data_IF_035075790024
#
_entry.id   IF_035075790024
#
_cell.length_a   1.000
_cell.length_b   1.000
_cell.length_c   1.000
_cell.angle_alpha   90.00
_cell.angle_beta   90.00
_cell.angle_gamma   90.00
#
_symmetry.space_group_name_H-M   'P 1'
#
loop_
_entity.id
_entity.type
_entity.pdbx_description
1 polymer ?
#
# COMPACT_ATOMS: atom_id res chain seq x y z
N UNK A 1 -12.97 -0.74 8.91
CA UNK A 1 -12.67 -0.97 7.37
C UNK A 1 -11.54 -2.27 7.53
N UNK A 2 -11.94 -3.03 6.59
CA UNK A 2 -11.01 -4.36 6.64
C UNK A 2 -10.07 -4.25 5.99
N UNK A 3 -8.97 -4.48 5.91
CA UNK A 3 -8.10 -4.50 4.82
C UNK A 3 -7.95 -5.71 3.69
N UNK A 4 -8.80 -6.29 4.35
CA UNK A 4 -9.03 -7.95 3.09
C UNK A 4 -9.29 -7.51 1.76
N UNK A 5 -10.31 -6.18 1.49
CA UNK A 5 -10.57 -5.57 0.07
C UNK A 5 -9.54 -5.36 -0.59
N UNK A 6 -7.87 -5.47 -0.34
CA UNK A 6 -7.03 -4.99 -1.10
C UNK A 6 -6.37 -5.99 -1.50
N UNK A 7 -6.67 -6.31 -3.22
CA UNK A 7 -5.79 -7.10 -3.93
C UNK A 7 -4.91 -6.33 -4.54
N UNK A 8 -3.87 -6.99 -3.87
CA UNK A 8 -2.27 -7.43 -4.36
C UNK A 8 -1.98 -7.05 -5.53
N UNK A 9 -0.97 -6.67 -6.36
CA UNK A 9 -1.05 -6.39 -7.67
C UNK A 9 -2.11 -5.97 -8.78
N UNK A 10 -3.30 -5.29 -8.16
CA UNK A 10 -4.43 -4.64 -8.98
C UNK A 10 -4.29 -3.39 -7.82
N UNK A 11 -4.43 -3.03 -6.78
CA UNK A 11 -5.08 -2.12 -5.95
C UNK A 11 -3.47 -1.49 -5.26
N UNK A 12 -3.43 -0.47 -5.64
CA UNK A 12 -2.14 0.80 -5.38
C UNK A 12 -3.22 1.37 -3.99
N UNK A 13 -2.39 1.71 -2.83
CA UNK A 13 -2.65 2.57 -1.49
C UNK A 13 -1.60 3.64 -1.41
N UNK A 14 -2.63 4.89 -1.02
CA UNK A 14 -1.67 6.12 -0.73
C UNK A 14 -2.69 6.32 0.53
N UNK A 15 -1.61 6.76 1.35
CA UNK A 15 -1.57 7.18 3.10
C UNK A 15 -1.56 8.55 3.24
N UNK A 16 -2.20 8.84 3.67
CA UNK A 16 -2.24 10.32 4.10
C UNK A 16 -2.75 10.88 5.59
N UNK A 17 -2.41 10.01 6.25
CA UNK A 17 -2.71 10.22 8.14
C UNK A 17 -1.38 10.07 8.85
N UNK A 18 -1.03 10.44 9.70
CA UNK A 18 0.36 11.22 10.39
C UNK A 18 1.49 11.10 9.78
N UNK A 19 1.76 10.44 8.30
CA UNK A 19 2.56 11.05 6.69
C UNK A 19 1.63 10.91 5.87
N UNK A 20 2.56 10.78 4.69
CA UNK A 20 2.14 10.54 3.28
C UNK A 20 2.97 9.56 2.23
N UNK A 21 2.48 8.65 1.99
CA UNK A 21 2.92 7.82 1.35
C UNK A 21 2.18 7.51 -0.17
N UNK A 22 2.60 6.71 -1.08
CA UNK A 22 2.14 6.45 -2.45
C UNK A 22 2.85 4.71 -2.84
N UNK A 23 2.03 3.87 -2.52
CA UNK A 23 2.63 2.26 -3.10
C UNK A 23 1.43 2.31 -4.58
N UNK A 24 2.85 1.90 -5.88
CA UNK A 24 1.44 1.87 -6.87
C UNK A 24 1.34 -0.03 -7.44
N UNK A 25 0.16 -0.19 -7.65
CA UNK A 25 0.32 -1.54 -7.93
C UNK A 25 1.26 -2.85 -8.28
N UNK A 26 1.77 -1.91 -9.04
CA UNK A 26 3.47 -3.39 -9.43
C UNK A 26 4.13 -3.29 -8.51
N UNK A 27 4.25 -1.95 -7.69
CA UNK A 27 5.19 -2.73 -6.30
C UNK A 27 4.94 -3.38 -5.82
N UNK A 28 3.77 -3.91 -5.60
CA UNK A 28 3.47 -5.34 -4.72
C UNK A 28 3.60 -6.61 -5.39
N UNK A 29 2.94 -6.52 -7.00
CA UNK A 29 3.59 -8.25 -7.53
C UNK A 29 5.53 -7.73 -7.63
N UNK A 30 5.90 -6.88 -8.20
CA UNK A 30 7.38 -6.68 -7.95
C UNK A 30 8.11 -7.37 -7.53
N UNK A 31 8.03 -6.88 -6.24
CA UNK A 31 8.58 -7.72 -4.74
C UNK A 31 7.97 -8.90 -4.23
N UNK A 32 6.90 -9.16 -4.65
CA UNK A 32 6.16 -10.34 -4.29
C UNK A 32 5.65 -10.70 -2.94
N UNK A 33 5.00 -9.28 -2.59
CA UNK A 33 4.65 -8.78 -1.02
C UNK A 33 3.07 -9.06 -1.11
N UNK A 34 2.94 -9.61 -0.04
CA UNK A 34 1.82 -10.01 0.69
C UNK A 34 1.29 -8.65 1.41
N UNK A 35 -0.56 -8.84 1.60
CA UNK A 35 -1.21 -7.54 2.08
C UNK A 35 -0.31 -7.13 2.90
N UNK A 36 0.05 -8.18 4.24
CA UNK A 36 0.98 -7.39 5.08
C UNK A 36 2.40 -6.95 5.25
N UNK A 37 2.80 -7.03 3.88
CA UNK A 37 4.10 -6.34 3.87
C UNK A 37 4.29 -5.74 2.98
N UNK A 38 2.85 -5.31 2.49
CA UNK A 38 2.60 -4.31 1.20
C UNK A 38 2.24 -2.79 2.79
N UNK A 39 1.18 -3.19 3.08
CA UNK A 39 0.86 -2.43 4.20
C UNK A 39 2.23 -1.85 4.92
N UNK A 40 3.09 -2.49 5.86
CA UNK A 40 4.31 -2.59 6.49
C UNK A 40 5.15 -1.40 5.84
N UNK A 41 5.29 -2.00 4.37
CA UNK A 41 6.32 -1.15 3.60
C UNK A 41 5.18 0.35 3.35
N UNK A 42 4.58 0.28 2.79
CA UNK A 42 3.52 1.94 3.12
C UNK A 42 3.93 2.83 4.26
N UNK A 43 3.33 2.00 5.69
CA UNK A 43 4.07 2.30 6.77
C UNK A 43 5.41 2.83 6.75
N UNK A 44 6.60 2.08 6.11
CA UNK A 44 7.97 2.72 6.64
C UNK A 44 7.99 3.97 5.18
N UNK A 45 7.44 3.87 4.22
CA UNK A 45 7.64 4.86 2.75
C UNK A 45 6.89 6.21 3.83
N UNK A 46 5.98 6.14 4.23
CA UNK A 46 5.11 7.57 5.00
C UNK A 46 5.87 7.97 6.51
N UNK A 47 6.96 7.35 6.27
CA UNK A 47 7.72 7.71 7.71
C UNK A 47 7.23 6.97 9.04
N UNK A 48 6.42 6.17 9.48
CA UNK A 48 5.63 5.39 10.34
C UNK A 48 6.50 4.23 11.02
N UNK A 49 6.37 3.36 11.95
CA UNK A 49 6.94 2.52 12.54
C UNK A 49 6.13 1.64 11.74
N UNK A 50 6.90 0.02 11.03
CA UNK A 50 6.25 -0.80 10.39
C UNK A 50 4.69 -1.50 10.33
N UNK A 51 4.67 -1.54 11.89
CA UNK A 51 2.98 -2.17 12.12
C UNK A 51 2.30 -0.94 12.50
N UNK A 52 2.64 0.24 12.34
CA UNK A 52 1.73 1.44 12.46
C UNK A 52 0.15 0.65 12.29
N UNK A 53 -0.06 0.12 11.03
CA UNK A 53 -1.14 -0.42 10.87
C UNK A 53 -1.99 -1.33 11.36
N UNK A 54 -1.19 -1.90 11.85
CA UNK A 54 -1.99 -2.88 13.08
C UNK A 54 -2.18 -2.53 14.46
N UNK A 55 -1.94 -1.43 14.84
CA UNK A 55 -2.19 -0.86 16.30
C UNK A 55 -3.45 0.51 15.95
N UNK A 56 -3.72 0.19 14.47
CA UNK A 56 -5.25 0.95 14.39
C UNK A 56 -5.41 1.00 12.91
N UNK A 57 -6.62 1.08 12.16
CA UNK A 57 -7.18 0.92 11.05
C UNK A 57 -6.83 2.40 10.53
N UNK A 58 -5.74 2.15 9.57
CA UNK A 58 -5.10 3.56 8.11
C UNK A 58 -6.32 3.41 7.53
N UNK A 59 -6.00 5.56 7.68
CA UNK A 59 -7.16 6.07 6.52
C UNK A 59 -6.70 5.95 5.51
N UNK A 60 -6.36 4.96 4.58
CA UNK A 60 -6.12 4.30 3.28
C UNK A 60 -6.79 4.95 2.21
N UNK A 61 -6.61 5.24 1.32
CA UNK A 61 -7.22 5.46 -0.22
C UNK A 61 -6.96 4.30 -1.13
N UNK A 62 -7.46 3.29 -1.62
CA UNK A 62 -7.13 2.33 -2.73
C UNK A 62 -7.70 3.15 -4.23
N UNK A 63 -6.67 2.59 -5.15
CA UNK A 63 -7.09 3.48 -6.38
C UNK A 63 -6.38 2.74 -7.32
N UNK A 64 -6.92 2.21 -8.40
CA UNK A 64 -6.20 1.26 -9.65
C UNK A 64 -5.23 2.17 -10.47
N UNK A 65 -3.98 1.24 -11.27
CA UNK A 65 -3.73 2.55 -11.94
C UNK A 65 -3.35 1.44 -13.56
N UNK A 66 -3.23 1.89 -14.87
CA UNK A 66 -2.76 1.52 -15.64
C UNK A 66 -1.09 1.53 -16.10
N UNK A 67 -0.62 0.83 -15.78
CA UNK A 67 0.74 0.95 -16.62
C UNK A 67 1.15 0.75 -17.67
N UNK A 68 1.54 1.75 -18.56
CA UNK A 68 2.17 1.77 -19.79
C UNK A 68 3.88 1.79 -19.75
N UNK A 69 4.27 0.56 -20.63
CA UNK A 69 5.54 1.12 -20.69
C UNK A 69 6.23 1.03 -22.64
N UNK A 70 6.56 1.96 -22.85
CA UNK A 70 7.23 1.82 -24.18
C UNK A 70 8.47 0.63 -24.48
N UNK A 71 8.03 0.21 -25.58
CA UNK A 71 9.29 -0.91 -26.17
C UNK A 71 10.11 -0.54 -26.92
#
# INVERSE_FOLDING_TARGET
ESYDEIEIGKHGLLLDEGGRALLLPQVASEHNYDRSQFLTSLCHKAGLYGEYWKERVLKLKVFTALVFCED
#
